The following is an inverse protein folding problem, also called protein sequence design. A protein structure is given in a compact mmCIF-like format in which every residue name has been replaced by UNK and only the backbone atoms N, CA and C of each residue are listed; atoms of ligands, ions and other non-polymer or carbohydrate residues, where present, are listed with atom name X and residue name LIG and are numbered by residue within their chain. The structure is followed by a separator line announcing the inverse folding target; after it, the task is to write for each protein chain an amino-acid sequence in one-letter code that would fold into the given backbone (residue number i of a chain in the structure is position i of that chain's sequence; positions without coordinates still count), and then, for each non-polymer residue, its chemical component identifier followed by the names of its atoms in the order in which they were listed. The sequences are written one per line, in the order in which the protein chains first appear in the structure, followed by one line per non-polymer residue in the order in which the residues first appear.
data_IF_077606430875
#
_entry.id   IF_077606430875
#
_cell.length_a   1.000
_cell.length_b   1.000
_cell.length_c   1.000
_cell.angle_alpha   90.00
_cell.angle_beta   90.00
_cell.angle_gamma   90.00
#
_symmetry.space_group_name_H-M   'P 1'
#
loop_
_entity.id
_entity.type
_entity.pdbx_description
1 polymer ?
#
# COMPACT_ATOMS: atom_id res chain seq x y z
N UNK A 1 -21.66 -14.81 2.88
CA UNK A 1 -20.43 -14.50 3.29
C UNK A 1 -20.17 -14.67 4.72
N UNK A 2 -19.12 -15.57 4.61
CA UNK A 2 -18.14 -16.58 6.22
C UNK A 2 -18.04 -15.16 6.95
N UNK A 3 -18.74 -15.48 8.11
CA UNK A 3 -18.24 -13.78 8.92
C UNK A 3 -17.09 -15.11 9.46
N UNK A 4 -15.98 -14.51 9.39
CA UNK A 4 -14.44 -14.67 9.96
C UNK A 4 -14.51 -14.07 11.25
N UNK A 5 -15.07 -15.25 12.26
CA UNK A 5 -15.20 -14.93 13.56
C UNK A 5 -13.60 -14.45 14.16
N UNK A 6 -13.11 -13.62 14.70
CA UNK A 6 -11.84 -12.93 15.23
C UNK A 6 -11.33 -14.27 15.96
N UNK A 7 -11.87 -14.71 16.41
CA UNK A 7 -11.22 -15.89 17.23
C UNK A 7 -10.51 -17.09 16.22
N UNK A 8 -11.00 -16.98 14.70
CA UNK A 8 -9.77 -18.26 13.78
C UNK A 8 -9.67 -17.00 13.11
N UNK A 9 -9.02 -16.05 12.80
CA UNK A 9 -8.26 -15.46 11.75
C UNK A 9 -6.77 -15.95 11.59
N UNK A 10 -6.33 -16.46 10.56
CA UNK A 10 -4.75 -17.23 10.62
C UNK A 10 -4.42 -16.31 9.11
N UNK A 11 -3.34 -15.19 9.75
CA UNK A 11 -2.74 -14.56 8.59
C UNK A 11 -2.02 -14.96 7.53
N UNK A 12 -1.98 -15.20 6.51
CA UNK A 12 -0.80 -16.07 5.69
C UNK A 12 -0.04 -15.32 5.17
N UNK A 13 0.50 -14.76 5.42
CA UNK A 13 1.70 -13.33 5.76
C UNK A 13 2.84 -14.29 6.48
N UNK A 14 4.02 -14.02 6.07
CA UNK A 14 4.93 -14.43 6.71
C UNK A 14 5.45 -13.66 7.90
N UNK A 15 5.22 -14.16 8.86
CA UNK A 15 5.96 -13.63 10.70
C UNK A 15 7.34 -12.44 10.13
N UNK A 16 7.26 -11.54 11.20
CA UNK A 16 8.35 -10.93 10.97
C UNK A 16 10.32 -11.19 11.04
N UNK A 17 10.51 -11.00 9.93
CA UNK A 17 11.79 -11.98 10.42
C UNK A 17 12.79 -11.32 11.09
N UNK A 18 12.77 -10.34 11.99
CA UNK A 18 13.41 -10.04 13.34
C UNK A 18 12.43 -10.60 14.15
N UNK A 19 11.36 -11.47 14.34
CA UNK A 19 10.55 -11.78 15.47
C UNK A 19 10.14 -11.09 16.08
N UNK A 20 9.75 -9.73 15.70
CA UNK A 20 8.55 -9.11 16.74
C UNK A 20 9.52 -7.62 16.64
N UNK A 21 11.07 -8.24 16.63
CA UNK A 21 11.86 -6.92 17.34
C UNK A 21 11.72 -5.56 16.58
N UNK A 22 12.42 -4.23 17.27
CA UNK A 22 12.41 -2.98 16.19
C UNK A 22 14.05 -3.76 15.34
N UNK A 23 14.38 -3.21 14.24
CA UNK A 23 15.50 -3.37 13.15
C UNK A 23 16.18 -2.18 13.99
N UNK A 24 17.56 -2.40 14.25
CA UNK A 24 18.78 -1.99 14.45
C UNK A 24 19.06 -1.54 12.97
N UNK A 25 20.04 -0.76 13.02
CA UNK A 25 20.92 -0.09 11.36
C UNK A 25 21.42 -0.64 10.74
N UNK A 26 22.17 -1.94 11.90
CA UNK A 26 23.27 -3.32 11.13
C UNK A 26 22.01 -4.01 10.16
N UNK A 27 21.16 -4.40 10.81
CA UNK A 27 19.49 -5.17 10.65
C UNK A 27 19.76 -4.99 9.16
N UNK A 28 18.93 -3.32 8.66
CA UNK A 28 18.93 -3.24 7.69
C UNK A 28 18.95 -3.40 6.45
N UNK A 29 20.86 -3.24 6.21
CA UNK A 29 21.64 -3.17 5.21
C UNK A 29 21.20 -4.94 4.97
N UNK A 30 21.00 -6.27 5.76
CA UNK A 30 20.85 -7.16 5.23
C UNK A 30 19.54 -7.34 4.40
N UNK A 31 18.50 -6.12 4.62
CA UNK A 31 17.12 -6.20 3.82
C UNK A 31 17.54 -5.78 2.19
N UNK A 32 18.71 -5.00 1.84
CA UNK A 32 18.83 -4.24 0.73
C UNK A 32 18.76 -5.61 -0.58
N UNK A 33 17.88 -5.94 -1.20
CA UNK A 33 18.39 -7.09 -1.63
C UNK A 33 17.43 -6.89 -2.97
N UNK A 34 17.58 -7.69 -3.73
CA UNK A 34 16.60 -7.53 -5.60
C UNK A 34 15.37 -8.95 -5.24
N UNK A 35 14.95 -9.27 -3.92
CA UNK A 35 14.13 -9.90 -3.79
C UNK A 35 12.80 -9.16 -4.28
N UNK A 36 12.01 -9.82 -4.98
CA UNK A 36 10.45 -9.16 -5.66
C UNK A 36 9.35 -9.25 -4.46
N UNK A 37 10.19 -10.32 -3.12
CA UNK A 37 9.04 -10.26 -2.62
C UNK A 37 9.29 -9.97 -0.84
N UNK A 38 9.88 -8.64 -0.99
CA UNK A 38 10.39 -8.54 0.20
C UNK A 38 9.81 -8.06 0.84
N UNK A 39 8.29 -7.77 0.85
CA UNK A 39 7.11 -8.09 2.10
C UNK A 39 6.04 -9.22 1.68
N UNK A 40 5.02 -9.22 2.49
CA UNK A 40 3.50 -10.23 1.86
C UNK A 40 2.60 -8.82 1.80
N UNK A 41 1.72 -8.55 0.41
CA UNK A 41 0.88 -8.05 0.13
C UNK A 41 -0.16 -8.19 1.96
N UNK A 42 -1.02 -7.37 2.18
CA UNK A 42 -2.60 -7.62 2.43
C UNK A 42 -3.60 -7.81 1.83
N UNK A 43 -3.77 -9.19 1.10
CA UNK A 43 -5.22 -8.87 0.09
C UNK A 43 -6.10 -10.10 0.65
N UNK A 44 -7.36 -10.22 0.27
CA UNK A 44 -8.27 -11.06 0.48
C UNK A 44 -7.94 -12.25 0.35
N UNK A 45 -8.08 -13.43 0.28
CA UNK A 45 -7.85 -15.06 0.15
C UNK A 45 -8.84 -15.40 -0.82
N UNK A 46 -10.07 -14.72 -1.29
CA UNK A 46 -11.17 -14.58 -2.70
C UNK A 46 -11.04 -12.88 -2.30
N UNK A 47 -10.94 -12.60 -3.97
CA UNK A 47 -10.91 -11.44 -4.39
C UNK A 47 -12.60 -10.47 -3.75
N UNK A 48 -13.80 -11.28 -3.33
CA UNK A 48 -14.68 -10.60 -3.08
C UNK A 48 -14.71 -9.95 -2.04
N UNK A 49 -14.94 -8.71 -2.19
CA UNK A 49 -14.81 -7.65 -1.14
C UNK A 49 -14.53 -6.77 -1.09
N UNK A 50 -13.31 -6.69 -1.86
CA UNK A 50 -12.29 -5.57 -1.86
C UNK A 50 -12.87 -4.53 -2.30
N UNK A 51 -12.96 -3.14 -1.63
CA UNK A 51 -13.54 -2.13 -1.85
C UNK A 51 -12.51 -1.17 -2.41
N UNK A 52 -11.07 -0.96 -1.39
CA UNK A 52 -9.72 -0.34 -1.91
C UNK A 52 -8.60 -0.68 -1.71
N UNK A 53 -7.77 -0.76 -2.68
CA UNK A 53 -6.71 -1.84 -2.88
C UNK A 53 -5.63 -0.27 -2.53
N UNK A 54 -5.12 -0.15 -1.61
CA UNK A 54 -3.72 1.26 -1.47
C UNK A 54 -2.24 0.17 -1.74
N UNK A 55 -2.00 1.16 -2.80
CA UNK A 55 -0.53 0.29 -3.56
C UNK A 55 0.50 1.69 -3.10
N UNK A 56 1.59 1.12 -2.48
CA UNK A 56 3.14 1.57 -2.69
C UNK A 56 4.10 1.79 -3.33
N UNK A 57 4.86 2.70 -2.96
CA UNK A 57 6.10 2.43 -4.67
C UNK A 57 6.59 1.17 -4.25
N UNK A 58 7.60 1.24 -3.15
CA UNK A 58 8.31 -0.34 -2.83
C UNK A 58 8.47 -0.05 -1.37
N UNK A 59 8.82 -1.58 -0.69
CA UNK A 59 9.20 -1.09 0.69
C UNK A 59 10.27 -0.89 0.79
N UNK A 60 10.36 0.25 1.80
CA UNK A 60 11.64 0.19 2.61
C UNK A 60 12.70 -0.63 2.97
N UNK A 61 13.65 -0.76 3.39
CA UNK A 61 14.84 -2.02 4.33
C UNK A 61 13.94 -1.99 5.65
N UNK A 62 12.96 -0.95 6.39
CA UNK A 62 12.47 -1.21 7.70
C UNK A 62 11.54 -2.30 7.62
N UNK A 63 10.25 -1.83 6.26
CA UNK A 63 9.37 -2.38 5.82
C UNK A 63 9.65 -3.82 5.03
N UNK A 64 10.41 -3.91 4.80
CA UNK A 64 11.32 -5.47 4.47
C UNK A 64 11.64 -6.51 6.16
N UNK A 65 12.02 -5.40 6.68
CA UNK A 65 12.86 -5.97 8.08
C UNK A 65 11.58 -6.76 9.03
N UNK A 66 10.80 -5.99 8.87
CA UNK A 66 9.44 -6.49 9.69
C UNK A 66 8.17 -6.94 9.10
N UNK A 67 8.58 -7.43 7.60
CA UNK A 67 7.23 -7.59 7.02
C UNK A 67 6.09 -7.01 7.12
N UNK A 68 5.97 -5.69 7.13
CA UNK A 68 4.75 -4.80 7.29
C UNK A 68 4.90 -3.70 6.60
N UNK A 69 3.86 -3.09 5.81
CA UNK A 69 3.91 -2.02 4.96
C UNK A 69 3.71 -0.97 5.84
N UNK A 70 4.28 0.01 5.48
CA UNK A 70 4.75 1.55 5.83
C UNK A 70 4.89 1.51 7.47
N UNK A 71 6.15 0.30 8.12
CA UNK A 71 6.23 -0.14 9.35
C UNK A 71 7.24 0.95 9.77
N UNK A 72 7.94 2.22 9.24
CA UNK A 72 9.04 2.71 8.84
C UNK A 72 8.28 4.02 10.33
N UNK A 73 9.39 4.20 11.85
CA UNK A 73 8.54 5.15 12.50
C UNK A 73 8.99 6.12 11.76
N UNK A 74 7.77 7.35 11.90
CA UNK A 74 7.42 8.46 11.33
C UNK A 74 6.69 8.52 9.95
N UNK A 75 6.44 7.03 9.30
CA UNK A 75 5.56 7.08 8.51
C UNK A 75 3.92 7.66 8.80
N UNK A 76 3.39 8.30 7.68
CA UNK A 76 1.94 8.81 8.29
C UNK A 76 1.07 8.28 8.07
N UNK A 77 1.14 7.17 7.44
CA UNK A 77 0.16 6.28 6.49
C UNK A 77 -0.81 5.81 8.00
N UNK A 78 -0.12 5.13 8.60
CA UNK A 78 -1.10 4.57 9.89
C UNK A 78 -1.89 5.50 10.67
N UNK A 79 -1.34 6.17 11.33
CA UNK A 79 -1.46 7.81 11.40
C UNK A 79 -2.94 8.53 11.22
N UNK A 80 -2.95 8.82 9.76
CA UNK A 80 -3.91 9.34 8.89
C UNK A 80 -4.82 8.15 8.60
N UNK A 81 -4.57 6.91 7.92
CA UNK A 81 -5.76 5.88 7.94
C UNK A 81 -6.66 5.97 9.00
N UNK A 82 -5.93 5.77 10.55
CA UNK A 82 -6.90 6.07 11.37
C UNK A 82 -7.68 7.34 11.60
N UNK A 83 -7.24 8.21 11.58
CA UNK A 83 -7.67 9.71 11.09
C UNK A 83 -8.67 9.65 10.42
N UNK A 84 -8.44 8.93 9.45
CA UNK A 84 -9.72 9.26 8.45
C UNK A 84 -11.12 7.81 9.32
N UNK A 85 -10.82 7.41 9.71
CA UNK A 85 -11.87 6.41 10.42
C UNK A 85 -11.92 5.32 9.36
N UNK A 86 -10.62 4.99 8.91
CA UNK A 86 -10.68 3.27 8.48
C UNK A 86 -9.72 2.51 8.84
N UNK A 87 -9.29 2.42 10.12
CA UNK A 87 -8.75 1.40 11.40
C UNK A 87 -9.82 1.76 12.66
N UNK A 88 -9.99 1.10 13.49
CA UNK A 88 -10.40 1.14 14.72
C UNK A 88 -9.49 1.51 15.91
N UNK A 89 -8.41 1.40 15.79
CA UNK A 89 -7.19 2.15 16.28
C UNK A 89 -5.79 2.25 15.59
N UNK A 90 -4.85 3.17 16.35
CA UNK A 90 -3.82 3.41 15.57
C UNK A 90 -3.12 2.30 15.12
N UNK A 91 -2.84 1.68 14.53
CA UNK A 91 -1.72 1.09 13.80
C UNK A 91 -0.43 1.28 14.17
N UNK A 92 0.47 -0.14 15.12
CA UNK A 92 1.55 0.33 15.14
C UNK A 92 2.91 -0.92 14.51
N UNK A 93 2.97 -0.65 13.57
CA UNK A 93 3.78 -1.92 12.78
C UNK A 93 5.10 -1.54 12.57
N UNK A 94 5.59 -0.71 13.28
CA UNK A 94 6.91 -0.84 13.79
C UNK A 94 8.14 -1.83 13.72
N UNK A 95 7.49 -3.45 14.22
CA UNK A 95 8.41 -4.26 14.88
C UNK A 95 7.24 -4.83 13.92
N UNK A 96 6.34 -5.59 12.54
CA UNK A 96 6.28 -6.16 12.14
C UNK A 96 3.95 -5.69 12.23
N UNK A 97 3.18 -6.59 11.33
CA UNK A 97 1.81 -6.57 11.58
C UNK A 97 1.35 -7.42 12.48
N UNK A 98 0.08 -7.14 13.23
CA UNK A 98 -0.68 -7.86 14.30
C UNK A 98 -1.83 -8.30 13.40
N UNK A 99 -1.69 -9.86 13.60
CA UNK A 99 -2.93 -10.21 12.74
C UNK A 99 -4.52 -9.39 12.76
N UNK A 100 -4.70 -9.13 14.08
CA UNK A 100 -5.59 -8.39 14.27
C UNK A 100 -6.00 -7.43 13.56
N UNK A 101 -5.11 -6.43 13.27
CA UNK A 101 -4.89 -4.78 12.17
C UNK A 101 -4.66 -5.52 11.19
N UNK A 102 -4.53 -6.62 10.38
CA UNK A 102 -4.24 -7.19 9.09
C UNK A 102 -5.77 -7.43 8.60
N UNK A 103 -6.52 -8.10 9.81
CA UNK A 103 -7.97 -8.57 10.11
C UNK A 103 -9.15 -7.29 10.06
N UNK A 104 -8.89 -6.46 10.67
CA UNK A 104 -9.51 -5.25 10.53
C UNK A 104 -9.66 -4.20 8.92
N UNK A 105 -8.74 -4.12 8.20
CA UNK A 105 -8.55 -4.07 7.38
C UNK A 105 -8.87 -5.31 6.20
N UNK A 106 -9.17 -6.18 6.11
CA UNK A 106 -9.52 -6.93 5.34
C UNK A 106 -11.47 -7.08 5.68
N UNK A 107 -11.43 -7.11 6.56
CA UNK A 107 -13.10 -6.97 6.90
C UNK A 107 -13.67 -5.70 6.89
N UNK A 108 -12.90 -4.67 6.51
CA UNK A 108 -13.03 -3.34 5.71
C UNK A 108 -13.23 -3.36 4.34
N UNK A 109 -12.54 -4.43 3.55
CA UNK A 109 -12.39 -4.28 1.77
C UNK A 109 -10.85 -3.64 1.75
N UNK A 110 -10.02 -3.50 2.90
CA UNK A 110 -8.85 -2.74 2.25
C UNK A 110 -8.04 -3.87 1.79
N UNK A 111 -7.50 -3.61 0.82
CA UNK A 111 -5.94 -4.37 0.45
C UNK A 111 -4.79 -3.38 0.70
N UNK A 112 -3.61 -4.11 0.76
CA UNK A 112 -2.14 -3.08 0.48
C UNK A 112 -1.40 -4.33 -0.13
N UNK A 113 -0.61 -3.05 -1.46
CA UNK A 113 0.01 -3.68 -2.27
C UNK A 113 1.23 -2.59 -2.33
N UNK A 114 2.22 -3.01 -3.23
CA UNK A 114 3.29 -2.24 -3.65
C UNK A 114 3.46 -2.33 -5.37
N UNK A 115 3.35 -1.49 -5.87
CA UNK A 115 3.73 -1.32 -7.31
C UNK A 115 5.25 -2.03 -7.75
N UNK A 116 6.43 -1.90 -6.97
CA UNK A 116 7.73 -3.09 -7.02
C UNK A 116 7.90 -3.56 -5.36
N UNK A 117 8.03 -4.56 -5.75
CA UNK A 117 8.24 -5.95 -4.42
C UNK A 117 9.40 -5.94 -3.88
N UNK A 118 10.62 -5.44 -4.70
CA UNK A 118 12.15 -5.21 -4.09
C UNK A 118 12.15 -4.07 -3.30
N UNK A 119 12.89 -4.15 -1.80
CA UNK A 119 13.11 -3.01 -1.03
C UNK A 119 14.60 -2.15 -0.99
N UNK A 120 14.52 -1.15 -1.22
CA UNK A 120 15.46 0.70 -1.06
C UNK A 120 15.45 0.84 0.20
N UNK A 121 16.18 1.87 -0.09
CA UNK A 121 16.44 2.84 0.91
C UNK A 121 16.18 3.93 0.40
N UNK A 122 15.61 4.26 -0.78
CA UNK A 122 14.94 5.67 -1.16
C UNK A 122 14.27 4.74 -2.46
N UNK A 123 13.18 5.55 -2.36
CA UNK A 123 12.04 5.37 -3.99
C UNK A 123 12.89 5.72 -5.19
N UNK A 124 13.69 6.35 -5.24
CA UNK A 124 14.87 7.34 -6.30
C UNK A 124 15.74 5.98 -7.03
N UNK A 125 16.07 4.97 -6.12
CA UNK A 125 17.25 3.93 -6.64
C UNK A 125 16.27 3.01 -7.64
N UNK A 126 14.74 3.49 -7.90
CA UNK A 126 14.16 3.02 -8.97
C UNK A 126 13.94 3.20 -10.25
N UNK A 127 14.85 2.37 -10.92
CA UNK A 127 14.60 3.07 -12.31
C UNK A 127 13.24 2.95 -13.42
N UNK A 128 13.83 4.01 -14.17
CA UNK A 128 12.30 4.23 -14.92
C UNK A 128 11.60 3.11 -15.34
N UNK A 129 12.43 1.92 -15.97
CA UNK A 129 11.85 0.50 -16.19
C UNK A 129 10.99 -0.40 -15.01
N UNK A 130 11.85 -0.29 -14.39
CA UNK A 130 10.91 -0.93 -12.90
C UNK A 130 9.86 -0.56 -12.63
N UNK A 131 9.56 0.80 -12.95
CA UNK A 131 8.29 1.66 -12.79
C UNK A 131 7.41 1.63 -13.60
N UNK A 132 7.96 1.04 -14.80
CA UNK A 132 6.65 1.31 -15.74
C UNK A 132 6.39 -1.02 -15.82
N UNK A 133 7.29 -1.43 -15.73
CA UNK A 133 7.59 -2.99 -15.43
C UNK A 133 5.97 -3.32 -14.15
N UNK A 134 6.43 -2.50 -13.49
CA UNK A 134 5.22 -2.79 -12.38
C UNK A 134 4.18 -2.09 -12.40
N UNK A 135 4.02 -0.71 -12.67
CA UNK A 135 2.72 -0.66 -13.49
C UNK A 135 2.03 -1.26 -14.33
N UNK A 136 2.53 -2.08 -15.33
CA UNK A 136 2.13 -3.23 -16.41
C UNK A 136 1.55 -3.92 -15.06
N UNK A 137 2.48 -4.89 -14.57
CA UNK A 137 1.81 -5.91 -13.59
C UNK A 137 0.58 -5.39 -12.59
N UNK A 138 1.23 -4.48 -12.24
CA UNK A 138 -0.37 -3.77 -11.59
C UNK A 138 -1.78 -4.18 -12.12
N UNK A 139 -1.82 -3.55 -13.38
CA UNK A 139 -2.91 -3.73 -14.23
C UNK A 139 -3.06 -5.06 -14.28
N UNK A 140 -2.59 -6.01 -14.55
CA UNK A 140 -2.87 -7.76 -14.88
C UNK A 140 -3.33 -7.77 -13.67
N UNK A 141 -3.00 -7.44 -12.07
CA UNK A 141 -3.31 -7.62 -10.88
C UNK A 141 -4.56 -7.21 -10.97
N UNK A 142 -5.24 -6.26 -10.86
CA UNK A 142 -6.40 -5.31 -10.78
C UNK A 142 -6.92 -6.03 -12.09
N UNK A 143 -6.98 -6.67 -12.97
CA UNK A 143 -7.72 -7.57 -13.71
C UNK A 143 -8.33 -8.56 -13.28
N UNK A 144 -7.34 -9.39 -12.11
CA UNK A 144 -7.66 -10.36 -11.69
C UNK A 144 -8.79 -9.88 -10.40
N UNK A 145 -8.09 -8.84 -9.60
CA UNK A 145 -9.18 -9.18 -8.16
C UNK A 145 -9.97 -7.88 -7.84
N UNK A 146 -9.71 -6.64 -9.12
CA UNK A 146 -11.12 -5.83 -9.33
C UNK A 146 -11.53 -5.47 -7.92
N UNK A 147 -10.74 -4.43 -7.49
CA UNK A 147 -11.11 -3.69 -6.08
C UNK A 147 -11.93 -2.61 -6.70
N UNK A 148 -13.15 -1.91 -6.07
CA UNK A 148 -13.99 -0.45 -6.11
C UNK A 148 -13.08 0.58 -7.05
N UNK A 149 -11.66 0.81 -5.94
CA UNK A 149 -10.88 1.84 -6.12
C UNK A 149 -9.73 1.86 -5.84
N UNK A 150 -8.91 2.12 -6.47
CA UNK A 150 -6.80 2.13 -6.69
C UNK A 150 -6.66 3.37 -6.10
N UNK A 151 -5.93 3.37 -4.59
CA UNK A 151 -5.13 4.78 -4.24
C UNK A 151 -3.54 4.52 -4.56
N UNK A 152 -2.95 4.95 -5.61
CA UNK A 152 -1.64 4.96 -5.64
C UNK A 152 -1.11 6.10 -5.00
N UNK A 153 0.16 5.37 -3.93
CA UNK A 153 0.54 6.75 -3.09
C UNK A 153 1.97 7.24 -3.38
N UNK A 154 2.02 8.22 -4.40
CA UNK A 154 3.28 8.59 -4.77
C UNK A 154 3.28 9.31 -6.26
N UNK A 155 2.74 10.54 -6.49
CA UNK A 155 2.66 10.79 -7.86
C UNK A 155 3.94 10.75 -8.80
N UNK A 156 5.11 10.96 -8.51
CA UNK A 156 6.40 10.80 -9.28
C UNK A 156 6.07 9.47 -9.87
N UNK A 157 6.31 8.25 -9.06
CA UNK A 157 6.44 6.71 -9.41
C UNK A 157 5.04 6.95 -10.67
N UNK A 158 3.99 6.87 -10.58
CA UNK A 158 2.72 7.03 -11.14
C UNK A 158 2.79 7.93 -12.73
N UNK A 159 3.59 9.13 -12.40
CA UNK A 159 3.65 9.32 -13.78
C UNK A 159 4.38 9.05 -14.83
N UNK A 160 5.80 8.19 -14.00
CA UNK A 160 6.79 7.56 -14.53
C UNK A 160 6.20 5.94 -14.89
N UNK A 161 5.56 5.33 -14.39
CA UNK A 161 5.06 4.35 -14.42
C UNK A 161 4.00 4.17 -15.61
N UNK A 162 3.03 4.48 -15.11
CA UNK A 162 1.79 4.87 -16.65
C UNK A 162 2.49 5.86 -17.57
N UNK A 163 3.37 6.59 -17.43
CA UNK A 163 4.00 7.41 -19.16
C UNK A 163 3.01 8.97 -18.70
N UNK A 164 2.54 9.04 -17.91
CA UNK A 164 1.41 10.46 -17.44
C UNK A 164 1.97 11.32 -17.04
N UNK A 165 2.80 12.51 -17.42
CA UNK A 165 3.63 13.54 -17.02
C UNK A 165 3.05 14.61 -16.43
N UNK A 166 1.65 15.12 -17.10
CA UNK A 166 0.79 15.83 -16.70
C UNK A 166 -0.14 15.43 -15.39
N UNK A 167 -0.18 14.14 -15.02
CA UNK A 167 -0.84 13.99 -14.25
C UNK A 167 -1.01 14.61 -13.01
N UNK A 168 -2.29 14.47 -12.38
CA UNK A 168 -2.05 15.83 -11.10
C UNK A 168 -2.31 14.48 -10.03
N UNK A 169 -2.53 15.02 -8.43
CA UNK A 169 -2.92 13.85 -7.46
C UNK A 169 -4.93 14.20 -7.63
N UNK A 170 -5.63 13.11 -6.60
CA UNK A 170 -6.77 12.82 -6.74
C UNK A 170 -7.15 11.89 -7.75
N UNK A 171 -8.19 12.20 -8.17
CA UNK A 171 -9.04 10.85 -9.18
C UNK A 171 -8.15 10.85 -11.01
N UNK A 172 -8.08 10.07 -11.35
CA UNK A 172 -7.16 9.95 -13.10
C UNK A 172 -8.37 9.77 -13.25
N UNK A 173 -8.44 9.84 -15.46
CA UNK A 173 -8.67 9.31 -16.16
C UNK A 173 -8.49 8.20 -16.92
N UNK A 174 -8.79 6.85 -16.15
CA UNK A 174 -8.54 5.85 -16.67
C UNK A 174 -8.58 5.24 -18.14
N UNK A 175 -9.38 5.91 -18.64
CA UNK A 175 -9.42 6.04 -20.37
C UNK A 175 -8.17 6.29 -20.87
N UNK A 176 -6.92 6.76 -20.29
CA UNK A 176 -5.64 7.34 -20.33
C UNK A 176 -4.61 6.15 -20.63
N UNK A 177 -4.80 4.89 -19.15
CA UNK A 177 -4.15 4.00 -19.26
C UNK A 177 -4.61 2.79 -19.95
N UNK A 178 -3.57 2.18 -21.03
CA UNK A 178 -4.19 1.24 -21.74
C UNK A 178 -4.10 -0.02 -20.85
N UNK A 179 -4.99 -0.77 -21.11
CA UNK A 179 -5.49 -2.10 -20.28
C UNK A 179 -6.15 -1.96 -18.97
N UNK A 180 -6.37 -0.94 -18.63
CA UNK A 180 -6.92 -0.34 -16.84
C UNK A 180 -8.86 -1.05 -16.68
N UNK A 181 -8.53 -1.95 -15.82
CA UNK A 181 -9.95 -2.72 -15.53
C UNK A 181 -11.34 -2.06 -15.86
N UNK A 182 -12.00 -1.70 -16.49
CA UNK A 182 -13.59 -1.33 -16.39
C UNK A 182 -14.14 -1.20 -15.15
N UNK A 183 -14.73 -0.51 -14.48
CA UNK A 183 -15.23 -0.23 -13.51
C UNK A 183 -14.46 -0.12 -12.40
N UNK A 184 -12.67 -0.01 -12.32
CA UNK A 184 -11.95 0.20 -11.13
C UNK A 184 -11.46 1.53 -11.35
N UNK A 185 -12.14 2.56 -10.06
CA UNK A 185 -11.54 3.72 -10.05
C UNK A 185 -9.83 3.83 -9.79
N UNK A 186 -9.44 5.13 -10.11
CA UNK A 186 -8.24 5.02 -9.97
C UNK A 186 -7.70 6.85 -9.44
N UNK A 187 -7.48 7.06 -8.11
CA UNK A 187 -6.75 7.94 -7.16
C UNK A 187 -5.35 7.52 -6.95
N UNK A 188 -4.28 8.89 -7.25
CA UNK A 188 -2.84 9.18 -6.78
C UNK A 188 -3.04 9.97 -5.87
N UNK A 189 -2.41 9.58 -4.84
CA UNK A 189 -2.37 10.37 -3.26
C UNK A 189 -1.33 10.56 -2.82
N UNK A 190 -0.70 11.34 -2.23
CA UNK A 190 0.73 12.23 -1.82
C UNK A 190 1.31 10.75 -1.00
N UNK A 191 2.62 10.49 -0.77
CA UNK A 191 3.53 9.44 -0.69
C UNK A 191 3.39 10.06 1.16
N UNK A 192 2.79 9.05 1.91
CA UNK A 192 2.71 9.20 3.20
C UNK A 192 3.86 9.72 3.91
N UNK A 193 5.19 9.11 3.45
CA UNK A 193 6.52 9.52 3.59
C UNK A 193 6.55 10.67 4.56
N UNK A 194 7.25 10.53 6.00
CA UNK A 194 7.69 11.63 6.81
C UNK A 194 8.34 12.16 6.23
N UNK A 195 9.65 12.24 5.50
CA UNK A 195 9.89 13.21 4.47
C UNK A 195 9.21 14.16 3.42
N UNK A 196 7.93 14.01 3.13
CA UNK A 196 7.05 14.63 2.50
C UNK A 196 6.86 16.00 3.35
N UNK A 197 7.30 17.34 2.69
CA UNK A 197 6.99 18.62 3.65
C UNK A 197 5.81 19.10 3.56
N UNK A 198 5.11 18.79 2.78
CA UNK A 198 3.58 19.10 2.12
C UNK A 198 2.39 18.62 2.55
N UNK A 199 2.39 17.69 2.76
CA UNK A 199 1.26 16.85 3.46
C UNK A 199 1.37 16.54 4.88
N UNK A 200 0.56 16.67 5.75
CA UNK A 200 0.47 16.36 6.77
C UNK A 200 -0.72 15.35 7.21
N UNK A 201 -0.76 14.63 8.68
CA UNK A 201 -1.25 13.75 9.13
C UNK A 201 -2.85 13.96 9.00
N UNK A 202 -3.46 15.12 9.00
CA UNK A 202 -4.46 15.40 9.30
C UNK A 202 -4.90 15.41 7.36
N UNK A 203 -4.29 16.04 6.29
CA UNK A 203 -4.55 16.33 4.96
C UNK A 203 -4.77 14.99 4.50
N UNK A 204 -3.57 13.97 4.59
CA UNK A 204 -3.44 12.69 4.77
C UNK A 204 -4.91 12.35 5.10
N UNK A 205 -5.14 12.02 6.04
CA UNK A 205 -6.60 11.65 6.33
C UNK A 205 -7.83 12.00 5.64
N UNK A 206 -7.79 13.35 5.15
CA UNK A 206 -8.92 14.41 4.59
C UNK A 206 -9.00 13.36 3.24
N UNK A 207 -7.26 13.07 2.43
CA UNK A 207 -7.93 12.45 0.93
C UNK A 207 -7.98 10.96 1.10
N UNK A 208 -7.61 10.11 2.29
CA UNK A 208 -8.45 8.98 2.50
C UNK A 208 -9.33 8.98 2.66
N UNK A 209 -9.90 9.54 3.59
CA UNK A 209 -11.33 10.26 3.04
C UNK A 209 -12.47 10.25 2.26
N UNK A 210 -11.98 11.02 1.46
CA UNK A 210 -12.65 11.23 0.01
C UNK A 210 -12.17 10.35 -1.07
N UNK A 211 -11.24 9.40 -0.59
CA UNK A 211 -11.30 8.35 -1.66
C UNK A 211 -12.24 7.16 -1.47
N UNK A 212 -12.04 7.06 -0.04
CA UNK A 212 -13.09 6.11 0.05
C UNK A 212 -14.38 5.98 0.32
N UNK A 213 -14.96 7.42 0.26
CA UNK A 213 -15.83 8.02 0.30
C UNK A 213 -16.71 7.96 -1.44
N UNK A 214 -15.73 7.93 -2.56
CA UNK A 214 -16.17 8.21 -3.61
C UNK A 214 -16.09 6.60 -4.39
N UNK A 215 -16.30 5.20 -3.39
CA UNK A 215 -16.26 4.06 -3.83
C UNK A 215 -18.04 3.81 -3.74
N UNK A 216 -18.57 4.24 -2.84
CA UNK A 216 -20.05 3.99 -2.52
C UNK A 216 -21.37 4.97 -3.54
N UNK A 217 -20.24 5.78 -4.51
CA UNK A 217 -20.62 6.84 -5.31
C UNK A 217 -20.95 6.50 -6.84
#
# INVERSE_FOLDING_TARGET
MKDVSEDNFVSNRRPSPLGGRKPTKDDLAAFATDDPNAIDDILPSDSSGLKMLIVGINPGLWTAAVNAPFARPGNRFWPSLHQAGLTDHQVDASCGLDPADELQLLKRGIGLTNLIGRATVRADELSRQELREGAALLIDRLAAIRPSAVAIAGITAFRTGYRLPKAQLGRQDTSLIEGWPAGVALHVVPQPSGLNAHYQIPDLARIWREVWDSIDD
#
